data_IF_982717406646
#
_entry.id   IF_982717406646
#
_cell.length_a   1.000
_cell.length_b   1.000
_cell.length_c   1.000
_cell.angle_alpha   90.00
_cell.angle_beta   90.00
_cell.angle_gamma   90.00
#
_symmetry.space_group_name_H-M   'P 1'
#
loop_
_entity.id
_entity.type
_entity.pdbx_description
1 polymer ?
#
# COMPACT_ATOMS: atom_id res chain seq x y z
N UNK A 1 -2.62 -47.06 -10.19
CA UNK A 1 -2.16 -45.70 -10.73
C UNK A 1 -2.70 -44.63 -9.78
N UNK A 2 -2.48 -44.32 -8.66
CA UNK A 2 -2.95 -43.11 -7.77
C UNK A 2 -3.30 -41.61 -8.45
N UNK A 3 -4.53 -41.24 -7.76
CA UNK A 3 -4.94 -39.89 -8.15
C UNK A 3 -3.90 -38.55 -8.85
N UNK A 4 -2.74 -38.76 -8.23
CA UNK A 4 -2.14 -37.27 -8.15
C UNK A 4 -1.46 -37.93 -9.62
N UNK A 5 -1.17 -39.00 -9.78
CA UNK A 5 -0.58 -39.75 -11.38
C UNK A 5 -1.75 -39.34 -12.33
N UNK A 6 -2.46 -39.69 -12.35
CA UNK A 6 -3.71 -39.57 -13.15
C UNK A 6 -4.56 -37.68 -13.38
N UNK A 7 -4.21 -37.03 -12.71
CA UNK A 7 -4.60 -35.97 -12.51
C UNK A 7 -3.58 -35.05 -13.34
N UNK A 8 -2.00 -35.39 -13.23
CA UNK A 8 -0.80 -34.84 -14.09
C UNK A 8 -0.86 -35.45 -15.24
N UNK A 9 -1.49 -36.58 -15.56
CA UNK A 9 -1.45 -37.29 -17.14
C UNK A 9 -2.35 -36.44 -17.85
N UNK A 10 -3.95 -35.94 -17.27
CA UNK A 10 -4.50 -35.33 -17.77
C UNK A 10 -4.06 -33.88 -17.93
N UNK A 11 -3.57 -33.47 -17.76
CA UNK A 11 -3.24 -31.61 -17.17
C UNK A 11 -2.23 -32.02 -18.73
N UNK A 12 -1.22 -32.84 -18.47
CA UNK A 12 -0.54 -32.93 -19.49
C UNK A 12 -0.49 -33.40 -20.54
N UNK A 13 -1.82 -33.72 -20.89
CA UNK A 13 -2.49 -34.54 -22.45
C UNK A 13 -3.11 -32.64 -22.94
N UNK A 14 -3.56 -32.21 -21.73
CA UNK A 14 -4.44 -31.14 -22.32
C UNK A 14 -3.30 -29.78 -22.98
N UNK A 15 -2.38 -30.25 -22.02
CA UNK A 15 -1.63 -28.43 -22.83
C UNK A 15 -0.28 -29.10 -23.57
N UNK A 16 -0.28 -30.49 -24.44
CA UNK A 16 0.74 -30.53 -24.83
C UNK A 16 1.06 -29.88 -26.15
N UNK A 17 -0.15 -29.12 -26.93
CA UNK A 17 0.20 -28.02 -28.06
C UNK A 17 -0.15 -26.53 -27.45
N UNK A 18 -0.30 -26.21 -26.04
CA UNK A 18 -0.35 -25.01 -25.76
C UNK A 18 0.98 -24.62 -26.00
N UNK A 19 1.21 -23.59 -26.63
CA UNK A 19 2.23 -22.99 -27.21
C UNK A 19 2.85 -22.32 -25.97
N UNK A 20 4.01 -22.37 -25.10
CA UNK A 20 4.46 -21.99 -23.77
C UNK A 20 4.29 -20.52 -24.15
N UNK A 21 4.14 -19.65 -22.95
CA UNK A 21 4.09 -18.17 -23.21
C UNK A 21 5.67 -17.67 -22.88
N UNK A 22 6.20 -17.27 -24.11
CA UNK A 22 7.45 -16.70 -23.61
C UNK A 22 7.15 -15.27 -22.92
N UNK A 23 7.71 -15.48 -21.25
CA UNK A 23 7.70 -14.43 -20.15
C UNK A 23 8.56 -13.61 -21.02
N UNK A 24 8.49 -12.31 -20.91
CA UNK A 24 9.40 -11.28 -21.21
C UNK A 24 10.56 -11.13 -20.30
N UNK A 25 11.86 -11.13 -20.67
CA UNK A 25 12.95 -11.27 -19.84
C UNK A 25 13.61 -10.77 -19.08
N UNK A 26 13.06 -9.80 -19.48
CA UNK A 26 12.97 -8.09 -18.61
C UNK A 26 11.70 -7.45 -18.33
N UNK A 27 10.67 -7.58 -17.40
CA UNK A 27 9.70 -7.21 -17.50
C UNK A 27 9.80 -5.55 -17.10
N UNK A 28 10.47 -4.71 -16.32
CA UNK A 28 10.53 -3.94 -16.18
C UNK A 28 12.38 -3.30 -15.79
N UNK A 29 12.52 -2.54 -17.14
CA UNK A 29 13.69 -1.52 -16.86
C UNK A 29 13.89 -1.01 -15.33
N UNK A 30 14.60 -1.16 -14.61
CA UNK A 30 14.73 -0.55 -13.46
C UNK A 30 14.57 1.54 -13.34
N UNK A 31 14.11 2.00 -12.71
CA UNK A 31 14.40 3.34 -13.06
C UNK A 31 15.69 3.39 -12.70
N UNK A 32 16.53 4.71 -13.11
CA UNK A 32 18.25 4.71 -12.91
C UNK A 32 17.81 6.49 -12.02
N UNK A 33 16.53 6.49 -12.14
CA UNK A 33 16.39 7.29 -10.91
C UNK A 33 16.18 7.29 -9.59
N UNK A 34 16.51 8.04 -8.68
CA UNK A 34 16.41 8.22 -7.17
C UNK A 34 14.78 7.71 -6.89
N UNK A 35 14.74 6.76 -6.27
CA UNK A 35 13.61 6.11 -5.78
C UNK A 35 12.23 6.85 -5.04
N UNK A 36 13.05 7.69 -3.90
CA UNK A 36 12.52 8.41 -3.47
C UNK A 36 11.76 9.61 -3.75
N UNK A 37 12.27 10.19 -4.50
CA UNK A 37 12.24 11.44 -5.52
C UNK A 37 10.73 11.00 -6.11
N UNK A 38 11.10 10.18 -7.17
CA UNK A 38 10.34 9.66 -8.05
C UNK A 38 8.65 9.45 -6.91
N UNK A 39 8.78 8.10 -6.11
CA UNK A 39 7.82 8.07 -5.30
C UNK A 39 6.90 9.27 -4.95
N UNK A 40 7.64 10.43 -3.95
CA UNK A 40 7.05 11.68 -3.78
C UNK A 40 5.99 12.34 -4.77
N UNK A 41 6.63 12.17 -6.01
CA UNK A 41 6.82 12.86 -7.45
C UNK A 41 4.46 12.06 -7.57
N UNK A 42 5.26 10.49 -7.83
CA UNK A 42 4.14 9.83 -8.18
C UNK A 42 2.82 9.78 -6.92
N UNK A 43 3.35 9.77 -6.23
CA UNK A 43 2.12 10.43 -4.95
C UNK A 43 1.41 11.32 -5.17
N UNK A 44 1.84 13.04 -5.37
CA UNK A 44 1.16 14.00 -5.78
C UNK A 44 0.56 13.92 -6.74
N UNK A 45 1.13 13.49 -8.08
CA UNK A 45 0.45 13.31 -9.14
C UNK A 45 -1.13 12.38 -9.11
N UNK A 46 -1.41 11.18 -8.07
CA UNK A 46 -2.36 10.60 -8.08
C UNK A 46 -3.14 11.17 -6.89
N UNK A 47 -2.67 12.11 -6.27
CA UNK A 47 -3.63 13.52 -5.86
C UNK A 47 -3.48 12.89 -3.77
N UNK A 48 -2.21 12.45 -3.85
CA UNK A 48 -2.19 12.13 -2.34
C UNK A 48 -1.10 13.05 -1.58
N UNK A 49 -0.75 13.64 0.08
CA UNK A 49 0.24 14.15 0.07
C UNK A 49 1.57 13.53 0.81
N UNK A 50 2.75 13.43 -0.33
CA UNK A 50 3.91 12.79 0.10
C UNK A 50 4.26 13.93 0.94
N UNK A 51 5.37 13.53 2.24
CA UNK A 51 6.14 13.95 2.79
C UNK A 51 7.89 13.27 3.39
N UNK A 52 8.66 14.30 2.81
CA UNK A 52 9.90 13.32 3.76
C UNK A 52 10.57 14.14 5.16
N UNK A 53 10.07 13.04 6.45
CA UNK A 53 10.01 14.22 7.40
C UNK A 53 10.84 13.11 8.49
N UNK A 54 11.59 13.50 9.87
CA UNK A 54 12.34 12.80 10.91
C UNK A 54 10.93 12.03 11.58
N UNK A 55 11.29 12.05 12.57
CA UNK A 55 10.15 11.17 13.51
C UNK A 55 9.79 12.44 14.19
N UNK A 56 9.99 13.45 14.44
CA UNK A 56 9.51 14.58 15.29
C UNK A 56 8.68 15.31 13.91
N UNK A 57 8.62 15.36 12.74
CA UNK A 57 8.07 16.07 11.75
C UNK A 57 7.14 15.33 11.44
N UNK A 58 7.25 13.60 11.24
CA UNK A 58 6.15 12.58 11.52
C UNK A 58 5.21 12.87 12.39
N UNK A 59 5.83 12.92 13.72
CA UNK A 59 4.52 12.63 15.02
C UNK A 59 3.57 13.94 14.93
N UNK A 60 4.26 14.99 14.24
CA UNK A 60 3.13 16.63 14.39
C UNK A 60 2.28 16.42 13.47
N UNK A 61 2.30 15.59 12.50
CA UNK A 61 0.95 15.34 11.45
C UNK A 61 -0.05 14.81 12.31
N UNK A 62 0.28 14.12 13.43
CA UNK A 62 -0.76 13.39 14.35
C UNK A 62 -1.56 15.04 15.26
N UNK A 63 -0.91 16.03 15.13
CA UNK A 63 -1.18 16.82 16.61
C UNK A 63 -3.02 17.48 15.79
N UNK A 64 -2.98 17.45 14.65
CA UNK A 64 -4.52 18.41 14.14
C UNK A 64 -5.83 17.20 14.31
N UNK A 65 -5.62 15.94 14.72
CA UNK A 65 -6.85 15.17 15.19
C UNK A 65 -7.24 14.98 16.52
N UNK A 66 -8.77 14.76 16.51
CA UNK A 66 -8.58 13.92 18.26
C UNK A 66 -8.66 12.88 18.92
N UNK A 67 -8.51 12.04 17.79
CA UNK A 67 -7.99 10.67 18.12
C UNK A 67 -7.87 9.69 16.51
N UNK A 68 -7.56 9.00 16.52
CA UNK A 68 -7.31 7.60 15.84
C UNK A 68 -7.71 6.23 16.11
N UNK A 69 -7.65 5.62 14.60
CA UNK A 69 -7.56 4.65 14.59
C UNK A 69 -6.34 3.94 13.92
N UNK A 70 -5.17 2.95 15.07
CA UNK A 70 -4.39 2.72 14.72
C UNK A 70 -4.14 0.99 14.04
N UNK A 71 -3.79 0.84 13.31
CA UNK A 71 -3.04 -0.50 12.71
C UNK A 71 -2.27 -1.02 13.91
N UNK A 72 -2.16 -2.48 13.64
CA UNK A 72 -1.10 -3.32 14.48
C UNK A 72 -0.18 -3.10 14.51
N UNK A 73 0.84 -2.89 13.61
CA UNK A 73 1.98 -2.36 12.86
C UNK A 73 2.06 -1.27 13.55
N UNK A 74 1.55 -0.24 13.79
CA UNK A 74 2.26 1.04 14.56
C UNK A 74 3.01 0.91 16.03
N UNK A 75 4.08 1.43 15.34
CA UNK A 75 5.04 1.83 16.82
C UNK A 75 4.30 2.64 17.73
N UNK A 76 4.37 2.17 19.02
CA UNK A 76 3.98 2.98 20.15
C UNK A 76 4.50 4.18 20.30
N UNK A 77 5.60 4.78 19.75
CA UNK A 77 5.88 5.67 19.76
C UNK A 77 4.97 6.94 18.41
N UNK A 78 4.55 6.19 17.56
CA UNK A 78 3.48 7.12 17.14
C UNK A 78 2.13 7.00 17.71
N UNK A 79 1.92 6.22 18.59
CA UNK A 79 0.32 5.96 18.77
C UNK A 79 0.11 6.99 20.06
N UNK A 80 0.51 8.41 19.60
CA UNK A 80 0.35 9.50 20.53
C UNK A 80 -1.25 9.86 20.62
N UNK A 81 -1.99 9.36 20.32
CA UNK A 81 -3.43 9.82 19.99
C UNK A 81 -4.35 9.28 21.16
N UNK A 82 -5.76 9.53 21.39
CA UNK A 82 -6.80 8.70 22.12
C UNK A 82 -6.97 8.01 20.69
N UNK A 83 -7.08 6.42 21.50
CA UNK A 83 -7.64 5.59 20.20
C UNK A 83 -9.22 5.43 20.38
N UNK A 84 -9.92 5.36 19.21
CA UNK A 84 -11.14 5.53 18.57
C UNK A 84 -11.27 4.18 17.94
N UNK A 85 -12.56 3.89 17.81
CA UNK A 85 -13.16 2.88 16.67
C UNK A 85 -12.75 3.13 15.23
N UNK A 86 -12.23 2.63 14.24
CA UNK A 86 -12.26 3.26 12.96
C UNK A 86 -13.44 3.59 12.25
N UNK A 87 -14.87 3.27 12.68
CA UNK A 87 -15.79 3.80 11.82
C UNK A 87 -16.25 5.34 13.17
N UNK A 88 -15.38 6.06 14.00
CA UNK A 88 -15.77 6.94 14.50
C UNK A 88 -14.87 7.85 14.37
N UNK A 89 -13.25 7.18 14.22
CA UNK A 89 -11.79 7.77 14.25
C UNK A 89 -11.78 8.64 12.75
N UNK A 90 -11.25 10.06 12.91
CA UNK A 90 -11.33 11.26 12.00
C UNK A 90 -10.29 10.74 10.91
N UNK A 91 -8.91 9.83 11.62
CA UNK A 91 -7.72 9.77 11.33
C UNK A 91 -7.22 7.85 11.64
N UNK A 92 -7.04 7.41 10.03
CA UNK A 92 -6.26 6.07 10.44
C UNK A 92 -4.94 6.77 10.24
N UNK A 93 -4.22 5.57 11.07
CA UNK A 93 -2.53 5.62 11.25
C UNK A 93 -2.59 3.96 10.26
N UNK A 94 -1.34 3.97 9.76
CA UNK A 94 -0.75 2.66 9.59
C UNK A 94 0.52 2.81 9.08
N UNK A 95 1.51 1.67 9.45
CA UNK A 95 3.12 1.14 9.25
C UNK A 95 2.60 0.37 7.47
N UNK A 96 3.36 0.77 6.93
CA UNK A 96 3.60 0.64 5.37
C UNK A 96 4.67 -0.48 5.75
N UNK A 97 4.69 -2.01 5.25
CA UNK A 97 5.57 -3.07 4.77
C UNK A 97 6.60 -2.12 4.24
N UNK A 98 6.34 -1.83 2.93
CA UNK A 98 6.94 -0.67 2.17
C UNK A 98 6.51 0.20 1.01
N UNK A 99 6.98 0.85 0.08
CA UNK A 99 6.54 1.54 -0.55
C UNK A 99 6.74 1.31 -2.49
N UNK A 100 6.72 1.64 -3.23
CA UNK A 100 7.13 1.07 -4.75
C UNK A 100 6.61 2.87 -5.61
N UNK A 101 7.97 3.12 -5.99
CA UNK A 101 7.84 4.40 -6.80
C UNK A 101 7.77 4.71 -8.30
N UNK A 102 7.46 3.40 -8.75
CA UNK A 102 6.94 3.24 -10.30
C UNK A 102 5.00 3.77 -9.72
N UNK A 103 4.31 3.66 -9.07
CA UNK A 103 3.17 3.64 -8.43
C UNK A 103 2.95 4.90 -8.02
N UNK A 104 3.64 5.21 -7.14
CA UNK A 104 3.20 6.08 -6.06
C UNK A 104 2.42 5.62 -4.98
N UNK A 105 2.86 3.92 -4.79
CA UNK A 105 1.96 2.91 -3.83
C UNK A 105 2.67 2.87 -2.58
N UNK A 106 2.08 2.87 -1.57
CA UNK A 106 2.21 2.35 0.17
C UNK A 106 1.60 0.69 -0.14
N UNK A 107 2.32 -0.34 1.10
CA UNK A 107 1.78 -1.76 0.46
C UNK A 107 1.76 -1.94 2.21
N UNK A 108 0.21 -2.03 2.47
CA UNK A 108 0.01 -2.29 3.84
C UNK A 108 -0.44 -3.80 3.84
N UNK A 109 -0.17 -4.70 5.29
CA UNK A 109 -0.81 -5.71 5.50
C UNK A 109 -2.20 -5.78 5.74
N UNK A 110 -2.74 -6.80 5.40
CA UNK A 110 -3.96 -7.13 6.24
C UNK A 110 -4.07 -7.67 7.28
N UNK A 111 -3.23 -7.57 8.23
CA UNK A 111 -2.86 -8.06 9.70
C UNK A 111 -2.80 -6.93 10.24
N UNK A 112 -2.27 -5.43 9.41
CA UNK A 112 -2.43 -4.11 10.68
C UNK A 112 -3.97 -4.11 10.80
N UNK A 113 -4.86 -4.32 10.29
CA UNK A 113 -6.65 -4.00 10.31
C UNK A 113 -7.19 -3.24 9.51
N UNK A 114 -7.68 -3.93 7.89
CA UNK A 114 -8.00 -3.09 6.90
C UNK A 114 -8.98 -2.04 7.27
N UNK A 115 -9.94 -2.01 7.98
CA UNK A 115 -10.81 -1.08 8.81
C UNK A 115 -10.14 0.15 9.62
N UNK A 116 -8.98 0.69 9.80
CA UNK A 116 -8.16 1.35 10.28
C UNK A 116 -7.35 2.06 9.21
N UNK A 117 -7.45 1.35 7.79
CA UNK A 117 -7.17 1.66 6.65
C UNK A 117 -8.36 2.22 5.95
N UNK A 118 -9.15 1.89 5.98
CA UNK A 118 -10.27 2.29 5.00
C UNK A 118 -11.72 3.05 5.43
N UNK A 119 -12.05 3.11 6.67
CA UNK A 119 -12.97 3.75 7.01
C UNK A 119 -12.64 5.25 7.15
N UNK A 120 -11.64 5.65 8.23
CA UNK A 120 -11.39 6.46 8.46
C UNK A 120 -11.48 7.48 7.35
N UNK A 121 -11.67 8.90 7.37
CA UNK A 121 -11.85 9.87 5.93
C UNK A 121 -10.89 10.27 5.99
N UNK A 122 -9.86 10.62 6.84
CA UNK A 122 -8.53 10.54 6.50
C UNK A 122 -7.35 9.36 6.58
N UNK A 123 -6.74 9.21 6.23
CA UNK A 123 -5.25 7.92 6.23
C UNK A 123 -3.65 8.87 5.93
N UNK A 124 -2.76 8.48 7.50
CA UNK A 124 -1.80 8.66 7.68
C UNK A 124 -1.12 7.32 7.48
N UNK A 125 -0.03 7.36 6.60
CA UNK A 125 1.03 6.05 5.95
C UNK A 125 2.47 6.68 6.89
N UNK A 126 2.49 6.21 7.58
CA UNK A 126 4.32 5.84 7.85
C UNK A 126 5.18 4.84 7.09
N UNK A 127 6.32 5.24 6.44
CA UNK A 127 7.00 3.91 5.93
C UNK A 127 8.70 4.71 5.95
N UNK A 128 9.15 3.87 6.12
CA UNK A 128 10.67 4.09 6.60
C UNK A 128 11.31 4.38 5.00
N UNK A 129 12.14 5.31 4.65
CA UNK A 129 12.66 5.88 3.36
C UNK A 129 13.57 4.61 2.93
N UNK A 130 13.87 3.60 3.96
CA UNK A 130 15.28 2.63 3.38
C UNK A 130 14.18 1.24 2.49
N UNK A 131 12.71 1.48 2.99
CA UNK A 131 11.45 0.51 2.56
C UNK A 131 11.07 1.33 1.12
N UNK A 132 11.47 1.85 0.44
CA UNK A 132 11.07 2.50 -0.59
C UNK A 132 11.59 1.92 -1.97
N UNK A 133 11.37 1.43 -2.99
CA UNK A 133 11.57 0.53 -4.21
C UNK A 133 11.45 1.64 -4.93
N UNK A 134 12.09 1.44 -6.06
CA UNK A 134 11.57 1.56 -7.33
C UNK A 134 10.51 1.27 -7.88
N UNK A 135 10.52 -0.62 -8.18
CA UNK A 135 9.22 -1.25 -8.70
C UNK A 135 8.83 -2.14 -7.38
N UNK A 136 7.42 -2.28 -8.21
CA UNK A 136 6.63 -3.70 -6.88
C UNK A 136 7.42 -4.75 -6.94
N UNK A 137 8.29 -5.24 -8.00
CA UNK A 137 9.00 -6.57 -8.16
C UNK A 137 10.15 -6.48 -6.99
N UNK A 138 10.97 -5.50 -7.50
CA UNK A 138 11.78 -5.29 -6.44
C UNK A 138 11.43 -5.45 -4.57
N UNK A 139 10.81 -4.72 -4.29
CA UNK A 139 9.99 -4.88 -2.95
C UNK A 139 9.05 -6.25 -2.86
N UNK A 140 9.06 -6.81 -3.74
CA UNK A 140 8.00 -8.63 -3.39
C UNK A 140 9.04 -9.22 -3.17
N UNK A 141 10.27 -9.15 -3.87
CA UNK A 141 11.66 -10.18 -3.71
C UNK A 141 12.55 -9.54 -2.58
N UNK A 142 12.39 -8.66 -1.98
CA UNK A 142 13.11 -8.42 -0.22
C UNK A 142 12.32 -8.61 0.46
N UNK A 143 10.89 -8.78 0.54
CA UNK A 143 10.16 -9.29 1.02
C UNK A 143 10.08 -10.94 1.77
N UNK A 144 10.42 -11.00 2.96
CA UNK A 144 10.56 -12.12 3.81
C UNK A 144 8.98 -12.64 3.87
N UNK A 145 8.50 -13.28 2.93
CA UNK A 145 6.78 -14.00 3.01
C UNK A 145 6.14 -13.25 2.47
N UNK A 146 5.14 -13.44 2.04
CA UNK A 146 3.48 -12.75 1.97
C UNK A 146 2.60 -12.56 2.83
N UNK A 147 1.86 -11.45 3.67
CA UNK A 147 1.05 -11.78 4.39
C UNK A 147 -0.36 -12.47 3.55
N UNK A 148 -0.79 -12.73 4.30
CA UNK A 148 -2.40 -13.17 3.81
C UNK A 148 -3.41 -12.21 2.92
N UNK A 149 -3.05 -10.90 2.95
CA UNK A 149 -3.52 -10.15 1.78
C UNK A 149 -2.77 -8.77 2.67
N UNK A 150 -2.45 -8.36 0.96
CA UNK A 150 -1.48 -6.66 0.96
C UNK A 150 -2.42 -5.66 0.09
N UNK A 151 -2.20 -4.88 0.76
CA UNK A 151 -3.09 -3.58 -0.10
C UNK A 151 -2.10 -2.83 -0.52
N UNK A 152 -2.32 -2.63 -1.93
CA UNK A 152 -1.64 -1.59 -2.29
C UNK A 152 -2.46 0.19 -2.55
N UNK A 153 -2.11 0.89 -1.83
CA UNK A 153 -2.92 2.26 -1.69
C UNK A 153 -2.11 3.16 -2.65
N UNK A 154 -2.31 3.66 -3.57
CA UNK A 154 -2.01 4.98 -4.61
C UNK A 154 -2.20 5.92 -4.36
N UNK A 155 -3.35 6.62 -3.98
CA UNK A 155 -4.13 7.89 -3.95
C UNK A 155 -5.21 8.10 -3.07
N UNK A 156 -5.88 8.60 -2.31
CA UNK A 156 -7.12 8.89 -1.94
C UNK A 156 -8.20 8.65 -3.08
N UNK A 157 -9.23 7.74 -2.31
CA UNK A 157 -10.43 6.73 -2.98
C UNK A 157 -11.07 7.64 -3.49
N UNK A 158 -11.11 7.93 -5.20
CA UNK A 158 -12.42 8.56 -5.68
C UNK A 158 -12.87 7.45 -6.30
N UNK A 159 -14.32 7.77 -6.31
CA UNK A 159 -15.46 6.91 -7.58
C UNK A 159 -16.52 7.91 -7.86
N UNK A 160 -15.70 7.70 -9.61
CA UNK A 160 -16.68 8.58 -10.48
C UNK A 160 -18.87 8.02 -10.70
N UNK A 161 -18.81 7.03 -10.18
CA UNK A 161 -19.71 5.55 -10.33
C UNK A 161 -20.92 6.15 -9.29
N UNK A 162 -21.29 7.15 -9.15
CA UNK A 162 -22.25 7.98 -8.18
C UNK A 162 -22.85 9.19 -9.46
N UNK A 163 -24.13 9.25 -10.15
CA UNK A 163 -24.54 10.12 -10.98
C UNK A 163 -23.59 11.03 -11.76
N UNK A 164 -22.56 10.62 -12.44
CA UNK A 164 -21.50 11.32 -12.90
C UNK A 164 -20.86 12.20 -12.46
N UNK A 165 -21.02 12.57 -10.92
CA UNK A 165 -20.23 13.41 -9.92
C UNK A 165 -18.97 12.81 -9.16
N UNK A 166 -17.88 13.40 -9.41
CA UNK A 166 -16.53 12.51 -8.65
C UNK A 166 -17.36 13.24 -7.18
N UNK A 167 -17.37 12.06 -6.19
CA UNK A 167 -17.03 11.53 -5.27
C UNK A 167 -16.50 11.04 -4.47
N UNK A 168 -15.32 12.22 -3.58
CA UNK A 168 -14.07 11.75 -2.57
C UNK A 168 -14.62 10.92 -1.59
N UNK A 169 -13.90 9.75 -1.24
CA UNK A 169 -14.14 8.62 0.12
C UNK A 169 -15.44 8.18 -0.18
N UNK A 170 -16.18 7.55 -0.94
CA UNK A 170 -17.04 6.21 -0.76
C UNK A 170 -16.50 4.91 -0.59
N UNK A 171 -14.89 4.69 -1.16
CA UNK A 171 -14.73 3.09 -0.95
C UNK A 171 -13.77 3.25 -0.07
N UNK A 172 -13.16 4.56 0.59
CA UNK A 172 -11.57 4.23 1.24
C UNK A 172 -11.62 5.94 1.55
N UNK A 173 -9.79 6.11 1.94
CA UNK A 173 -10.20 7.50 2.43
C UNK A 173 -10.31 8.84 1.49
N UNK A 174 -10.76 9.82 1.69
CA UNK A 174 -10.69 10.86 1.39
C UNK A 174 -9.49 11.32 0.79
N UNK A 175 -8.45 11.43 1.71
CA UNK A 175 -7.29 11.80 2.20
C UNK A 175 -6.29 11.01 2.19
N UNK A 176 -5.25 11.24 1.55
CA UNK A 176 -4.12 10.69 2.30
C UNK A 176 -3.02 10.59 2.23
N UNK A 177 -2.35 11.29 2.77
CA UNK A 177 -0.78 11.68 3.52
C UNK A 177 -0.12 10.77 3.83
N UNK A 178 1.06 10.22 3.35
CA UNK A 178 2.04 9.31 3.41
C UNK A 178 3.73 10.21 3.87
N UNK A 179 4.06 9.92 5.18
CA UNK A 179 5.47 9.75 5.78
C UNK A 179 6.61 9.41 5.75
N UNK A 180 7.53 9.62 5.04
CA UNK A 180 8.93 8.54 4.70
C UNK A 180 9.50 9.23 5.80
N UNK A 181 10.48 8.27 6.64
CA UNK A 181 11.20 8.37 7.60
C UNK A 181 12.64 8.23 7.45
N UNK A 182 13.42 9.21 7.30
CA UNK A 182 14.38 9.43 7.26
C UNK A 182 15.61 8.73 8.24
#
# INVERSE_FOLDING_TARGET
MDARTRILARVRRALRERPKALLPEHPHLLPKEDPLALFLDRLRENGAEGHLLDEEGARALLQGFPGAAFGRGVPEAFRLLPELPPEEAPLGVSWALFAVAETGSVALSGEDGRKAQLLPPTHLVLVEAKRVYGTLLEALQDLNGLPSALGLHSGPSKSADIGQVMVKGVHGPGRLIVAVLL
#
